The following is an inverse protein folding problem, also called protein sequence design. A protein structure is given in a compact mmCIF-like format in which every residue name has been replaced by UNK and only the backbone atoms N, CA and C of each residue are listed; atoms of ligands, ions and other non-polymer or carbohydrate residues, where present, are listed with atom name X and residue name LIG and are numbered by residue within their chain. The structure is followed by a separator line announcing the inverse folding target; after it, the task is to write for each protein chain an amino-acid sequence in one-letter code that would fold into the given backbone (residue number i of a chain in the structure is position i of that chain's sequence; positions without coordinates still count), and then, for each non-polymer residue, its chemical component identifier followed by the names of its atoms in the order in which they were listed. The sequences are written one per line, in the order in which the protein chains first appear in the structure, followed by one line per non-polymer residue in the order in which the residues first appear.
data_IF_448015722644
#
_entry.id   IF_448015722644
#
_cell.length_a   1.000
_cell.length_b   1.000
_cell.length_c   1.000
_cell.angle_alpha   90.00
_cell.angle_beta   90.00
_cell.angle_gamma   90.00
#
_symmetry.space_group_name_H-M   'P 1'
#
loop_
_entity.id
_entity.type
_entity.pdbx_description
1 polymer ?
#
# COMPACT_ATOMS: atom_id res chain seq x y z
N UNK A 1 -15.02 27.78 -11.05
CA UNK A 1 -15.48 27.40 -9.31
C UNK A 1 -14.83 28.81 -8.19
N UNK A 2 -13.61 29.28 -8.46
CA UNK A 2 -13.36 30.44 -7.49
C UNK A 2 -14.10 31.48 -7.90
N UNK A 3 -14.42 32.25 -8.88
CA UNK A 3 -14.89 33.40 -9.12
C UNK A 3 -16.33 33.20 -9.14
N UNK A 4 -17.18 31.58 -9.14
CA UNK A 4 -18.48 31.75 -8.55
C UNK A 4 -19.04 31.62 -6.82
N UNK A 5 -17.15 30.96 -6.09
CA UNK A 5 -17.43 30.82 -4.39
C UNK A 5 -17.21 32.27 -4.53
N UNK A 6 -16.23 33.11 -4.97
CA UNK A 6 -16.33 34.75 -4.26
C UNK A 6 -16.84 35.48 -4.62
N UNK A 7 -18.06 35.22 -5.68
CA UNK A 7 -19.62 36.00 -6.10
C UNK A 7 -20.30 35.77 -5.03
N UNK A 8 -20.64 34.44 -4.76
CA UNK A 8 -21.43 34.47 -3.55
C UNK A 8 -21.22 35.15 -2.33
N UNK A 9 -20.09 34.84 -1.64
CA UNK A 9 -19.40 35.61 -0.83
C UNK A 9 -19.60 36.84 -0.57
N UNK A 10 -19.41 37.44 -2.07
CA UNK A 10 -19.50 39.33 -2.57
C UNK A 10 -21.35 39.50 -2.23
N UNK A 11 -22.17 38.35 -2.59
CA UNK A 11 -23.68 38.35 -2.65
C UNK A 11 -23.89 39.31 -1.09
N UNK A 12 -24.88 40.30 -1.73
CA UNK A 12 -25.51 41.08 -0.23
C UNK A 12 -26.22 39.97 0.44
N UNK A 13 -27.02 39.00 -0.10
CA UNK A 13 -28.03 38.20 0.58
C UNK A 13 -27.28 37.57 1.83
N UNK A 14 -26.15 36.54 0.99
CA UNK A 14 -25.19 35.98 1.90
C UNK A 14 -24.41 36.64 2.95
N UNK A 15 -24.01 38.18 2.52
CA UNK A 15 -23.24 38.81 3.43
C UNK A 15 -24.39 39.18 5.08
N UNK A 16 -26.14 39.52 4.62
CA UNK A 16 -26.88 39.58 5.22
C UNK A 16 -27.04 38.57 6.65
N UNK A 17 -27.00 37.04 6.10
CA UNK A 17 -27.46 36.05 6.25
C UNK A 17 -26.24 36.06 7.52
N UNK A 18 -24.98 35.85 7.11
CA UNK A 18 -23.77 35.56 7.73
C UNK A 18 -23.60 37.21 8.89
N UNK A 19 -23.44 38.25 8.36
CA UNK A 19 -24.21 39.36 9.69
C UNK A 19 -25.19 39.02 11.00
N UNK A 20 -26.42 38.44 10.24
CA UNK A 20 -27.26 37.85 11.38
C UNK A 20 -27.09 36.41 12.32
N UNK A 21 -26.16 35.44 11.51
CA UNK A 21 -25.35 34.65 12.55
C UNK A 21 -24.47 35.30 13.11
N UNK A 22 -23.34 36.32 13.02
CA UNK A 22 -22.07 37.34 13.80
C UNK A 22 -23.39 37.75 14.68
N UNK A 23 -23.75 38.21 14.79
CA UNK A 23 -25.23 39.00 16.14
C UNK A 23 -24.84 37.75 17.37
N UNK A 24 -25.95 37.15 16.20
CA UNK A 24 -26.62 35.65 17.33
C UNK A 24 -25.45 35.22 18.52
N UNK A 25 -24.01 34.78 17.54
CA UNK A 25 -22.99 35.00 18.43
C UNK A 25 -21.72 35.75 19.11
N UNK A 26 -22.50 37.27 19.62
CA UNK A 26 -22.33 38.63 19.95
C UNK A 26 -20.36 39.17 19.64
N UNK A 27 -20.25 38.53 18.36
CA UNK A 27 -18.98 39.22 17.61
C UNK A 27 -19.19 40.24 17.39
N UNK A 28 -17.77 41.19 17.57
CA UNK A 28 -17.95 42.70 17.59
C UNK A 28 -17.25 42.47 15.96
N UNK A 29 -17.69 43.74 15.14
CA UNK A 29 -17.61 43.98 13.87
C UNK A 29 -16.34 44.39 13.52
N UNK A 30 -15.53 43.96 12.76
CA UNK A 30 -14.67 44.76 12.39
C UNK A 30 -14.77 44.17 10.50
N UNK A 31 -15.03 44.87 9.87
CA UNK A 31 -15.47 44.74 8.45
C UNK A 31 -14.52 43.81 7.16
N UNK A 32 -13.39 44.23 7.65
CA UNK A 32 -12.28 43.79 6.93
C UNK A 32 -11.77 42.01 7.16
N UNK A 33 -12.23 42.15 8.62
CA UNK A 33 -12.70 40.77 9.05
C UNK A 33 -13.31 39.40 8.78
N UNK A 34 -14.33 40.12 8.75
CA UNK A 34 -15.69 39.46 8.80
C UNK A 34 -16.17 38.65 7.15
N UNK A 35 -15.27 39.34 6.07
CA UNK A 35 -15.14 38.95 4.68
C UNK A 35 -14.19 37.39 4.68
N UNK A 36 -13.10 37.55 5.35
CA UNK A 36 -12.06 36.65 5.32
C UNK A 36 -12.56 35.13 6.67
N UNK A 37 -13.52 35.70 7.35
CA UNK A 37 -13.80 34.68 8.61
C UNK A 37 -14.84 33.66 7.42
N UNK A 38 -15.75 34.75 6.77
CA UNK A 38 -16.60 34.00 6.32
C UNK A 38 -16.28 32.97 4.71
N UNK A 39 -15.73 33.42 4.14
CA UNK A 39 -14.52 32.88 3.43
C UNK A 39 -13.94 31.32 3.98
N UNK A 40 -13.23 31.63 5.09
CA UNK A 40 -12.32 31.01 5.38
C UNK A 40 -13.59 29.34 6.08
N UNK A 41 -14.52 29.91 6.62
CA UNK A 41 -15.97 29.09 6.92
C UNK A 41 -16.12 28.07 5.48
N UNK A 42 -16.71 29.12 4.42
CA UNK A 42 -17.19 28.50 3.79
C UNK A 42 -16.44 27.36 2.66
N UNK A 43 -14.69 27.60 2.81
CA UNK A 43 -13.78 26.37 2.12
C UNK A 43 -13.65 25.71 3.43
N UNK A 44 -13.88 25.48 5.00
CA UNK A 44 -13.97 24.68 5.59
C UNK A 44 -15.04 23.27 6.07
N UNK A 45 -16.37 24.25 5.23
CA UNK A 45 -17.55 23.55 5.12
C UNK A 45 -17.38 22.82 3.79
N UNK A 46 -16.83 23.49 2.53
CA UNK A 46 -17.22 22.72 1.63
C UNK A 46 -15.96 21.71 1.56
N UNK A 47 -14.87 21.55 2.28
CA UNK A 47 -13.77 20.48 1.91
C UNK A 47 -14.17 19.18 3.21
N UNK A 48 -15.21 19.95 3.95
CA UNK A 48 -15.95 18.94 4.69
C UNK A 48 -17.13 18.01 3.98
N UNK A 49 -18.18 19.08 3.16
CA UNK A 49 -18.75 18.33 2.52
C UNK A 49 -18.37 17.14 1.20
N UNK A 50 -17.04 17.83 0.88
CA UNK A 50 -16.09 17.11 -0.62
C UNK A 50 -15.84 15.37 0.27
N UNK A 51 -15.48 16.16 1.32
CA UNK A 51 -15.22 14.58 2.10
C UNK A 51 -15.61 13.46 2.46
N UNK A 52 -17.35 14.45 2.95
CA UNK A 52 -18.26 13.66 2.90
C UNK A 52 -18.84 12.70 2.12
N UNK A 53 -19.11 13.46 0.95
CA UNK A 53 -19.55 12.97 -0.63
C UNK A 53 -18.81 11.91 -0.93
N UNK A 54 -17.15 11.90 -0.84
CA UNK A 54 -16.06 10.99 -1.29
C UNK A 54 -16.48 10.18 -0.44
N UNK A 55 -16.74 10.16 0.94
CA UNK A 55 -16.93 8.85 1.84
C UNK A 55 -18.22 8.35 1.63
N UNK A 56 -19.54 8.93 0.93
CA UNK A 56 -20.87 8.36 0.95
C UNK A 56 -20.45 7.58 -0.59
N UNK A 57 -19.97 8.17 -1.53
CA UNK A 57 -19.98 7.67 -2.73
C UNK A 57 -19.13 6.45 -3.56
N UNK A 58 -18.06 6.12 -2.07
CA UNK A 58 -17.28 5.63 -1.98
C UNK A 58 -18.25 3.73 -2.05
N UNK A 59 -18.19 2.56 -3.00
CA UNK A 59 -18.14 1.15 -2.66
C UNK A 59 -17.57 1.09 -1.04
N UNK A 60 -17.91 -0.03 -0.37
CA UNK A 60 -17.46 0.14 0.78
C UNK A 60 -16.47 -0.78 0.95
N UNK A 61 -15.41 0.43 1.35
CA UNK A 61 -13.86 0.05 0.79
C UNK A 61 -13.25 -0.56 1.79
N UNK A 62 -12.24 -1.85 1.66
CA UNK A 62 -11.70 -2.99 2.37
C UNK A 62 -11.03 -1.94 3.24
N UNK A 63 -10.73 -0.74 3.12
CA UNK A 63 -10.11 0.21 3.90
C UNK A 63 -10.19 0.96 5.26
N UNK A 64 -10.96 0.53 6.25
CA UNK A 64 -10.72 0.78 7.34
C UNK A 64 -10.37 -0.04 8.37
N UNK A 65 -9.40 -0.86 7.96
CA UNK A 65 -8.76 -1.88 8.70
C UNK A 65 -7.15 -1.02 8.36
N UNK A 66 -6.73 -0.56 9.63
CA UNK A 66 -5.80 0.11 9.72
C UNK A 66 -4.74 -0.98 9.55
N UNK A 67 -3.86 -1.24 9.01
CA UNK A 67 -2.52 -1.95 8.63
C UNK A 67 -2.10 -2.50 9.87
N UNK A 68 -1.59 -3.91 10.00
CA UNK A 68 -1.25 -4.42 10.88
C UNK A 68 0.51 -4.01 11.02
N UNK A 69 0.76 -3.57 12.27
CA UNK A 69 2.12 -3.61 12.22
C UNK A 69 3.44 -4.73 11.92
N UNK A 70 4.62 -4.57 10.96
CA UNK A 70 5.19 -5.77 11.17
C UNK A 70 5.99 -5.50 12.46
N UNK A 71 6.10 -7.09 12.73
CA UNK A 71 7.57 -7.41 14.06
C UNK A 71 9.11 -7.27 13.19
N UNK A 72 9.95 -7.51 13.70
CA UNK A 72 10.87 -7.17 13.56
C UNK A 72 11.62 -8.83 12.54
N UNK A 73 10.91 -9.90 12.68
CA UNK A 73 11.34 -11.09 11.99
C UNK A 73 10.46 -10.94 10.23
N UNK A 74 8.66 -10.18 10.43
CA UNK A 74 8.02 -10.31 9.49
C UNK A 74 9.37 -9.16 8.46
N UNK A 75 9.36 -8.41 9.11
CA UNK A 75 10.76 -7.20 8.26
C UNK A 75 11.75 -7.76 8.00
N UNK A 76 12.68 -8.74 8.48
CA UNK A 76 13.70 -9.39 8.22
C UNK A 76 13.12 -10.19 6.95
N UNK A 77 12.01 -10.97 6.91
CA UNK A 77 11.62 -11.95 5.86
C UNK A 77 11.06 -11.49 5.00
N UNK A 78 10.59 -9.86 5.00
CA UNK A 78 10.26 -8.97 3.70
C UNK A 78 11.59 -8.81 3.19
N UNK A 79 12.44 -8.29 3.74
CA UNK A 79 14.17 -7.74 3.26
C UNK A 79 14.46 -8.89 2.17
N UNK A 80 14.44 -10.68 2.78
CA UNK A 80 14.74 -11.49 2.74
C UNK A 80 14.19 -11.92 0.95
N UNK A 81 13.01 -11.91 1.23
CA UNK A 81 11.87 -12.14 0.08
C UNK A 81 12.15 -10.99 -1.11
N UNK A 82 11.98 -10.24 -0.44
CA UNK A 82 11.92 -8.81 -2.03
C UNK A 82 13.10 -8.70 -2.81
N UNK A 83 14.21 -9.83 -2.70
CA UNK A 83 15.20 -9.44 -3.69
C UNK A 83 14.62 -10.69 -4.88
N UNK A 84 14.07 -11.38 -4.42
CA UNK A 84 13.70 -12.37 -5.79
C UNK A 84 12.66 -11.58 -7.00
N UNK A 85 11.91 -10.33 -6.52
CA UNK A 85 11.29 -9.70 -7.61
C UNK A 85 11.89 -9.04 -9.28
N UNK A 86 13.03 -8.23 -8.29
CA UNK A 86 14.13 -7.80 -9.44
C UNK A 86 14.94 -8.91 -10.03
N UNK A 87 15.72 -9.84 -9.31
CA UNK A 87 16.40 -10.94 -10.09
C UNK A 87 15.44 -11.41 -10.35
N UNK A 88 14.22 -12.28 -10.18
CA UNK A 88 13.28 -12.68 -11.49
C UNK A 88 12.97 -12.04 -12.90
N UNK A 89 12.60 -10.55 -12.50
CA UNK A 89 12.58 -9.28 -13.99
C UNK A 89 13.59 -9.45 -14.55
N UNK A 90 14.80 -9.23 -13.54
CA UNK A 90 15.93 -9.22 -14.76
C UNK A 90 16.54 -10.35 -15.22
N UNK A 91 16.36 -11.24 -14.92
CA UNK A 91 16.28 -12.39 -15.71
C UNK A 91 15.42 -12.46 -17.02
N UNK A 92 14.09 -12.17 -16.75
CA UNK A 92 12.84 -12.48 -17.52
C UNK A 92 13.57 -10.98 -19.06
N UNK A 93 14.04 -10.28 -18.09
CA UNK A 93 14.38 -8.89 -19.19
C UNK A 93 15.43 -9.08 -20.09
N UNK A 94 16.73 -9.70 -19.43
CA UNK A 94 18.05 -10.29 -20.14
C UNK A 94 17.48 -11.34 -20.87
N UNK A 95 16.82 -12.29 -21.43
CA UNK A 95 16.22 -12.83 -22.21
C UNK A 95 15.98 -12.61 -23.74
N UNK A 96 15.36 -11.08 -23.40
CA UNK A 96 14.84 -10.20 -24.50
C UNK A 96 16.20 -9.33 -25.49
N UNK A 97 17.28 -9.41 -25.61
CA UNK A 97 18.70 -9.38 -25.82
C UNK A 97 18.22 -8.09 -27.00
N UNK A 98 17.19 -8.77 -28.02
CA UNK A 98 17.30 -7.31 -28.66
C UNK A 98 16.13 -6.01 -28.46
N UNK A 99 15.52 -6.11 -27.45
CA UNK A 99 14.35 -4.97 -27.19
C UNK A 99 15.72 -4.02 -26.05
N UNK A 100 15.16 -2.81 -26.78
CA UNK A 100 16.14 -1.67 -25.98
C UNK A 100 15.27 -1.12 -24.74
N UNK A 101 13.97 -1.65 -24.98
CA UNK A 101 13.41 -1.41 -23.30
C UNK A 101 13.30 -2.07 -22.43
N UNK A 102 13.55 -3.28 -23.17
CA UNK A 102 14.45 -4.47 -22.19
C UNK A 102 15.39 -3.98 -21.21
N UNK A 103 16.38 -3.67 -21.91
CA UNK A 103 17.61 -3.16 -21.86
C UNK A 103 17.43 -1.97 -20.49
N UNK A 104 16.98 -1.26 -21.11
CA UNK A 104 16.29 -0.16 -20.04
C UNK A 104 16.36 -0.54 -18.72
N UNK A 105 15.30 -1.22 -18.92
CA UNK A 105 14.64 -1.82 -17.88
C UNK A 105 15.63 -3.20 -16.76
N UNK A 106 16.65 -3.56 -17.41
CA UNK A 106 17.29 -4.35 -16.81
C UNK A 106 18.34 -3.05 -16.24
N UNK A 107 19.08 -2.32 -16.75
CA UNK A 107 19.65 -1.26 -15.56
C UNK A 107 19.30 -0.17 -14.37
N UNK A 108 17.54 -0.12 -14.72
CA UNK A 108 16.93 0.15 -13.35
C UNK A 108 16.95 -1.07 -12.30
N UNK A 109 16.38 -2.10 -12.93
CA UNK A 109 16.47 -3.28 -11.68
C UNK A 109 17.89 -3.50 -11.10
N UNK A 110 19.70 -3.44 -12.04
CA UNK A 110 20.72 -3.07 -11.51
C UNK A 110 20.97 -2.00 -10.32
N UNK A 111 20.30 -0.68 -10.48
CA UNK A 111 20.46 0.00 -9.38
C UNK A 111 19.50 -0.21 -8.26
N UNK A 112 18.90 -1.59 -8.29
CA UNK A 112 18.14 -1.29 -7.39
C UNK A 112 18.63 -2.24 -6.27
N UNK A 113 20.10 -3.03 -6.92
CA UNK A 113 21.15 -3.86 -5.84
C UNK A 113 21.22 -2.94 -4.61
N UNK A 114 21.83 -3.14 -3.59
CA UNK A 114 22.83 -2.68 -2.77
C UNK A 114 24.02 -2.80 -3.03
N UNK A 115 24.87 -1.80 -3.31
CA UNK A 115 26.10 -0.94 -3.32
C UNK A 115 26.67 -1.77 -2.45
N UNK A 116 28.03 -2.64 -2.29
CA UNK A 116 29.02 -2.99 -1.48
C UNK A 116 29.44 -1.51 -0.62
N UNK A 117 28.54 -1.29 0.69
CA UNK A 117 29.57 -0.44 1.09
C UNK A 117 28.15 -0.22 2.99
N UNK A 118 28.96 -0.16 3.55
CA UNK A 118 28.20 -0.04 5.43
C UNK A 118 27.71 1.65 4.95
N UNK A 119 25.97 1.81 4.33
CA UNK A 119 25.52 3.06 4.66
C UNK A 119 25.39 3.20 5.71
N UNK A 120 25.13 4.71 6.26
CA UNK A 120 24.64 4.58 7.69
C UNK A 120 23.45 3.94 8.46
N UNK A 121 23.99 3.68 9.95
CA UNK A 121 22.68 3.08 10.45
C UNK A 121 21.47 3.58 10.71
N UNK A 122 20.79 2.80 9.63
CA UNK A 122 19.41 3.40 9.71
C UNK A 122 17.96 2.53 10.72
N UNK A 123 17.01 3.01 11.06
CA UNK A 123 15.53 2.20 11.72
C UNK A 123 15.81 1.33 11.09
N UNK A 124 16.12 0.45 9.74
CA UNK A 124 16.21 -0.84 9.15
C UNK A 124 17.19 -1.61 9.16
N UNK A 125 18.64 -1.24 9.35
CA UNK A 125 20.12 -1.81 9.57
C UNK A 125 19.92 -3.01 9.89
N UNK A 126 19.28 -3.37 11.06
CA UNK A 126 19.01 -4.88 11.78
C UNK A 126 18.44 -6.12 10.53
N UNK A 127 17.83 -5.50 9.94
CA UNK A 127 17.47 -6.22 8.42
C UNK A 127 18.86 -6.69 6.96
N UNK A 128 19.49 -5.78 7.50
CA UNK A 128 20.72 -5.74 6.63
C UNK A 128 21.49 -7.38 7.34
N UNK A 129 21.98 -6.88 8.32
CA UNK A 129 22.72 -7.80 9.16
C UNK A 129 21.93 -9.16 9.35
N UNK A 130 20.51 -9.27 9.52
CA UNK A 130 20.34 -10.37 9.82
C UNK A 130 20.13 -11.21 7.92
N UNK A 131 20.07 -10.01 6.74
CA UNK A 131 20.46 -10.52 6.04
C UNK A 131 21.98 -11.40 5.32
N UNK A 132 22.86 -10.90 5.36
CA UNK A 132 23.88 -10.79 5.35
C UNK A 132 24.31 -12.25 6.43
N UNK A 133 23.89 -12.84 7.27
CA UNK A 133 24.24 -14.33 7.68
C UNK A 133 23.31 -14.71 7.06
N UNK A 134 21.98 -14.99 6.55
CA UNK A 134 20.90 -15.89 5.52
C UNK A 134 22.13 -16.44 4.47
N UNK A 135 22.85 -15.25 3.81
CA UNK A 135 23.19 -15.35 2.29
C UNK A 135 24.38 -16.48 2.36
N UNK A 136 24.38 -16.85 1.48
CA UNK A 136 25.27 -18.42 0.78
C UNK A 136 26.15 -17.35 -0.56
N UNK A 137 26.21 -16.33 -0.76
CA UNK A 137 26.97 -15.85 -1.88
C UNK A 137 25.94 -15.59 -3.64
N UNK A 138 24.12 -15.82 -3.47
CA UNK A 138 23.60 -16.13 -4.36
C UNK A 138 21.99 -14.95 -3.96
N UNK A 139 22.39 -14.07 -2.76
CA UNK A 139 20.96 -13.32 -3.02
C UNK A 139 21.25 -12.18 -3.34
N UNK A 140 19.91 -11.92 -4.14
CA UNK A 140 20.12 -10.81 -4.93
C UNK A 140 19.51 -9.21 -3.36
N UNK A 141 20.65 -8.35 -2.97
CA UNK A 141 20.06 -7.78 -1.96
C UNK A 141 19.91 -6.56 -2.65
N UNK A 142 18.33 -6.20 -2.07
CA UNK A 142 18.14 -4.67 -2.49
C UNK A 142 18.30 -3.37 -1.01
N UNK A 143 18.69 -2.76 -2.00
CA UNK A 143 18.86 -1.17 -0.70
C UNK A 143 18.16 -0.78 -0.31
N UNK A 144 17.93 0.41 0.74
CA UNK A 144 16.58 0.61 1.29
C UNK A 144 15.98 1.23 0.77
N UNK A 145 16.13 2.11 -0.35
CA UNK A 145 14.89 2.27 -1.05
C UNK A 145 14.01 1.62 -1.40
N UNK A 146 14.60 0.79 -2.34
CA UNK A 146 13.67 -0.67 -3.06
C UNK A 146 12.77 -1.60 -1.50
N UNK A 147 13.77 -1.48 -0.85
CA UNK A 147 13.02 -2.18 0.39
C UNK A 147 12.15 -1.32 1.17
N UNK A 148 12.24 -0.01 1.40
CA UNK A 148 11.09 0.55 1.92
C UNK A 148 9.72 0.73 0.86
N UNK A 149 9.93 0.63 -0.68
CA UNK A 149 8.98 0.36 -1.58
C UNK A 149 8.21 -0.89 -1.72
N UNK A 150 8.37 -1.90 -1.24
CA UNK A 150 8.05 -2.90 -1.10
C UNK A 150 7.50 -3.68 0.87
N UNK A 151 8.18 -2.21 1.43
CA UNK A 151 7.61 -2.26 2.92
C UNK A 151 6.39 -1.72 2.53
N UNK A 152 6.00 -0.55 1.68
CA UNK A 152 4.44 0.33 1.44
C UNK A 152 3.91 -0.92 0.84
N UNK A 153 4.03 -2.48 -0.21
CA UNK A 153 3.52 -3.16 -0.87
C UNK A 153 2.57 -3.93 -0.07
N UNK A 154 3.38 -4.34 1.06
CA UNK A 154 3.14 -5.11 2.24
C UNK A 154 2.30 -4.91 3.28
N UNK A 155 2.21 -3.63 3.32
CA UNK A 155 1.64 -2.85 4.21
C UNK A 155 -0.19 -2.83 3.41
N UNK A 156 -0.14 -2.71 2.62
CA UNK A 156 -1.20 -2.45 1.66
C UNK A 156 -1.64 -3.79 1.28
N UNK A 157 -0.58 -4.89 1.17
CA UNK A 157 -1.69 -6.32 1.15
C UNK A 157 -2.01 -6.95 2.39
N UNK A 158 -1.26 -6.38 3.54
CA UNK A 158 -2.11 -7.17 4.55
C UNK A 158 -3.50 -6.14 4.79
N UNK A 159 -4.09 -5.24 4.29
CA UNK A 159 -5.34 -4.74 4.13
C UNK A 159 -6.22 -5.82 3.62
N UNK A 160 -5.91 -6.14 2.39
CA UNK A 160 -6.64 -7.14 1.12
C UNK A 160 -6.41 -8.33 1.60
N UNK A 161 -5.22 -9.11 1.71
CA UNK A 161 -5.16 -10.40 1.94
C UNK A 161 -4.82 -11.05 3.45
N UNK A 162 -6.41 -10.67 4.31
CA UNK A 162 -6.04 -11.61 5.67
C UNK A 162 -7.30 -12.68 5.59
N UNK A 163 -6.90 -13.31 7.11
CA UNK A 163 -7.87 -14.72 7.20
C UNK A 163 -9.17 -14.20 7.17
N UNK A 164 -9.29 -13.60 7.86
CA UNK A 164 -10.95 -12.73 8.32
C UNK A 164 -11.80 -12.65 6.84
N UNK A 165 -11.02 -12.47 5.88
CA UNK A 165 -11.32 -11.70 5.10
C UNK A 165 -11.46 -13.05 4.03
N UNK A 166 -11.22 -14.34 3.76
CA UNK A 166 -11.35 -15.21 3.15
C UNK A 166 -12.25 -15.74 2.59
N UNK A 167 -13.57 -15.30 3.48
CA UNK A 167 -15.38 -15.46 2.98
C UNK A 167 -15.38 -14.62 1.80
N UNK A 168 -15.44 -13.30 1.93
CA UNK A 168 -15.40 -12.31 0.89
C UNK A 168 -14.59 -12.38 -0.30
N UNK A 169 -12.93 -13.00 0.00
CA UNK A 169 -12.44 -13.18 -1.22
C UNK A 169 -12.91 -14.40 -2.22
N UNK A 170 -13.89 -15.37 -1.77
CA UNK A 170 -14.28 -16.47 -1.80
C UNK A 170 -15.05 -16.17 -4.02
N UNK A 171 -15.00 -15.17 -4.22
CA UNK A 171 -16.16 -14.95 -5.32
C UNK A 171 -15.21 -14.04 -6.06
N UNK A 172 -14.03 -13.46 -6.15
CA UNK A 172 -13.08 -12.41 -6.54
C UNK A 172 -11.58 -13.11 -6.67
N UNK A 173 -11.14 -12.34 -7.86
CA UNK A 173 -9.76 -12.75 -7.86
C UNK A 173 -8.71 -11.63 -7.23
N UNK A 174 -8.98 -12.62 -6.42
CA UNK A 174 -7.53 -11.96 -5.27
C UNK A 174 -6.16 -11.49 -5.92
N UNK A 175 -5.65 -11.84 -6.73
CA UNK A 175 -4.57 -10.90 -7.30
C UNK A 175 -5.28 -9.72 -8.30
N UNK A 176 -6.05 -9.46 -8.80
CA UNK A 176 -6.92 -8.87 -9.48
C UNK A 176 -7.32 -7.72 -8.15
N UNK A 177 -7.93 -8.16 -7.21
CA UNK A 177 -7.96 -6.77 -5.96
C UNK A 177 -7.24 -6.49 -5.61
N UNK A 178 -5.97 -7.17 -5.30
CA UNK A 178 -4.32 -6.79 -5.23
C UNK A 178 -4.47 -5.65 -5.71
N UNK A 179 -3.89 -6.39 -6.99
CA UNK A 179 -3.12 -5.40 -8.00
C UNK A 179 -4.12 -3.83 -8.21
N UNK A 180 -5.02 -4.09 -8.45
CA UNK A 180 -5.97 -2.71 -8.23
C UNK A 180 -5.70 -1.65 -7.25
N UNK A 181 -5.76 -2.43 -6.06
CA UNK A 181 -5.45 -1.93 -4.61
C UNK A 181 -3.88 -1.26 -4.48
N UNK A 182 -2.83 -2.02 -4.93
CA UNK A 182 -1.72 -1.47 -4.98
C UNK A 182 -1.40 -0.53 -5.78
N UNK A 183 -2.13 -0.40 -7.17
CA UNK A 183 -1.96 0.79 -8.46
C UNK A 183 -2.77 1.91 -8.33
N UNK A 184 -3.66 1.67 -7.33
CA UNK A 184 -4.64 3.22 -7.10
C UNK A 184 -4.05 4.00 -5.57
N UNK A 185 -2.90 2.94 -4.89
CA UNK A 185 -2.00 3.48 -3.50
C UNK A 185 -1.25 4.73 -3.90
N UNK A 186 -1.33 5.92 -3.54
CA UNK A 186 -0.60 7.07 -3.32
C UNK A 186 0.44 7.07 -2.70
N UNK A 187 1.06 6.08 -1.71
CA UNK A 187 2.45 6.29 -1.14
C UNK A 187 2.94 4.68 -1.82
N UNK A 188 2.44 3.99 -2.19
CA UNK A 188 3.18 3.34 -3.73
C UNK A 188 3.72 3.61 -4.60
N UNK A 189 3.13 4.59 -5.15
CA UNK A 189 3.35 5.25 -6.51
C UNK A 189 4.08 6.42 -6.23
N UNK A 190 4.06 7.35 -4.71
CA UNK A 190 5.56 7.90 -4.36
C UNK A 190 7.15 6.96 -4.31
N UNK A 191 6.48 5.78 -3.31
CA UNK A 191 7.66 5.37 -3.15
C UNK A 191 8.47 4.43 -4.95
N UNK A 192 7.69 4.39 -5.89
CA UNK A 192 7.55 4.20 -7.11
C UNK A 192 8.38 5.28 -7.62
N UNK A 193 7.97 5.96 -7.97
CA UNK A 193 8.67 7.22 -8.66
C UNK A 193 9.96 7.81 -7.66
N UNK A 194 10.08 7.25 -6.41
CA UNK A 194 11.80 7.46 -5.95
C UNK A 194 12.50 6.35 -6.48
N UNK A 195 12.08 5.08 -6.56
CA UNK A 195 12.97 4.46 -7.00
C UNK A 195 13.41 3.73 -8.31
N UNK A 196 12.40 4.67 -8.95
CA UNK A 196 13.03 4.61 -10.97
C UNK A 196 13.76 6.01 -10.91
N UNK A 197 13.42 7.01 -10.07
CA UNK A 197 13.32 8.50 -10.53
C UNK A 197 13.20 8.90 -12.11
N UNK A 198 14.20 9.67 -12.88
CA UNK A 198 14.24 10.05 -13.92
C UNK A 198 14.65 8.66 -14.97
N UNK A 199 15.35 7.50 -14.69
CA UNK A 199 15.71 6.83 -15.57
C UNK A 199 15.43 5.99 -16.37
N UNK A 200 13.87 6.17 -16.43
CA UNK A 200 13.39 5.83 -18.02
C UNK A 200 12.40 6.41 -18.00
N UNK A 201 11.28 6.39 -19.22
CA UNK A 201 10.49 7.32 -19.44
C UNK A 201 9.37 6.43 -18.58
N UNK A 202 7.90 7.48 -18.48
CA UNK A 202 6.77 7.51 -18.13
C UNK A 202 6.10 5.83 -18.37
N UNK A 203 5.86 5.49 -19.60
CA UNK A 203 5.55 4.76 -20.26
C UNK A 203 5.93 3.58 -19.70
N UNK A 204 7.56 2.97 -20.55
CA UNK A 204 7.97 1.94 -19.45
C UNK A 204 7.98 1.95 -18.17
N UNK A 205 7.85 3.25 -17.39
CA UNK A 205 8.03 2.96 -15.69
C UNK A 205 6.68 2.33 -15.65
N UNK A 206 5.23 2.48 -16.29
CA UNK A 206 4.78 1.89 -15.80
C UNK A 206 4.32 0.51 -15.81
N UNK A 207 4.98 0.06 -17.32
CA UNK A 207 5.05 -1.41 -17.61
C UNK A 207 6.04 -2.02 -16.83
N UNK A 208 6.92 -1.27 -16.20
CA UNK A 208 8.28 -1.74 -15.26
C UNK A 208 7.32 -1.99 -13.78
N UNK A 209 6.45 -1.11 -13.43
CA UNK A 209 5.85 -1.17 -12.23
C UNK A 209 4.17 -2.31 -12.21
N UNK A 210 3.67 -2.56 -13.49
CA UNK A 210 2.78 -3.32 -13.30
C UNK A 210 3.85 -5.01 -13.27
N UNK A 211 4.91 -5.08 -14.53
CA UNK A 211 5.75 -6.35 -14.05
C UNK A 211 6.10 -6.72 -12.52
N UNK A 212 6.48 -5.64 -11.86
CA UNK A 212 6.72 -5.86 -10.17
C UNK A 212 5.69 -5.85 -9.01
N UNK A 213 4.34 -5.22 -9.63
CA UNK A 213 3.61 -5.81 -9.02
C UNK A 213 2.77 -6.72 -8.89
N UNK A 214 2.95 -7.49 -10.32
CA UNK A 214 2.36 -8.97 -10.52
C UNK A 214 3.07 -9.73 -9.67
N UNK A 215 4.37 -9.73 -10.25
CA UNK A 215 5.37 -10.72 -9.20
C UNK A 215 5.39 -10.60 -7.82
N UNK A 216 5.31 -9.24 -7.08
CA UNK A 216 5.44 -9.57 -5.68
C UNK A 216 4.05 -9.78 -5.19
N UNK A 217 2.95 -9.28 -6.14
CA UNK A 217 1.73 -9.88 -5.92
C UNK A 217 0.85 -11.43 -5.56
N UNK A 218 1.53 -12.36 -6.72
CA UNK A 218 1.84 -13.28 -7.02
C UNK A 218 2.32 -14.43 -5.65
N UNK A 219 3.32 -14.10 -5.35
CA UNK A 219 4.44 -14.36 -4.39
C UNK A 219 3.32 -13.87 -2.93
N UNK A 220 2.94 -13.25 -2.96
CA UNK A 220 2.15 -12.75 -1.75
C UNK A 220 0.73 -13.59 -1.55
N UNK A 221 0.34 -13.90 -2.69
CA UNK A 221 -0.72 -14.54 -2.86
C UNK A 221 -0.46 -16.34 -2.12
N UNK A 222 0.54 -16.34 -3.19
CA UNK A 222 1.02 -18.30 -3.29
C UNK A 222 1.00 -18.23 -1.37
N UNK A 223 1.61 -17.15 -0.95
CA UNK A 223 2.28 -17.56 0.49
C UNK A 223 0.94 -17.57 1.34
N UNK A 224 -0.02 -16.81 1.42
CA UNK A 224 -1.25 -16.58 2.33
C UNK A 224 -2.05 -17.99 1.89
N UNK A 225 -1.89 -18.42 0.59
CA UNK A 225 -2.71 -19.47 0.36
C UNK A 225 -2.40 -20.52 0.60
N UNK A 226 -1.23 -20.94 0.86
CA UNK A 226 -0.11 -22.16 1.71
C UNK A 226 -0.40 -21.64 3.10
N UNK A 227 -0.23 -20.79 3.75
CA UNK A 227 -0.21 -20.53 5.17
C UNK A 227 -1.92 -20.80 5.70
N UNK A 228 -2.97 -20.64 4.46
CA UNK A 228 -4.26 -20.55 5.17
C UNK A 228 -4.77 -22.17 4.82
N UNK A 229 -3.79 -22.86 4.05
CA UNK A 229 -4.19 -24.09 4.16
C UNK A 229 -3.57 -24.91 5.21
N UNK A 230 -2.18 -24.78 5.30
CA UNK A 230 -1.63 -25.21 6.66
C UNK A 230 -2.35 -25.20 7.79
N UNK A 231 -2.78 -24.14 7.95
CA UNK A 231 -3.61 -23.33 8.85
C UNK A 231 -5.19 -24.77 9.29
N UNK A 232 -5.59 -24.80 7.94
CA UNK A 232 -6.93 -25.11 7.75
C UNK A 232 -6.53 -27.10 8.56
N UNK A 233 -5.61 -27.53 7.73
CA UNK A 233 -5.09 -28.79 7.52
C UNK A 233 -4.98 -29.60 9.30
N UNK A 234 -3.97 -28.20 10.18
CA UNK A 234 -3.63 -28.48 11.12
C UNK A 234 -5.12 -29.12 12.09
N UNK A 235 -6.15 -27.71 11.64
CA UNK A 235 -7.36 -27.70 12.55
C UNK A 235 -8.23 -29.19 12.21
N UNK A 236 -8.03 -29.38 11.07
CA UNK A 236 -8.71 -30.69 10.97
C UNK A 236 -7.96 -32.12 11.51
N UNK A 237 -6.59 -31.65 11.33
CA UNK A 237 -6.07 -32.59 12.23
C UNK A 237 -6.58 -33.42 13.44
N UNK A 238 -6.50 -31.65 14.71
CA UNK A 238 -6.68 -31.59 15.94
C UNK A 238 -8.25 -32.17 16.03
N UNK A 239 -8.87 -31.69 15.02
CA UNK A 239 -10.71 -32.18 15.41
C UNK A 239 -10.25 -34.02 15.26
N UNK A 240 -9.86 -34.22 14.38
CA UNK A 240 -9.44 -36.23 13.98
C UNK A 240 -9.58 -36.57 15.39
N UNK A 241 -8.42 -36.09 15.78
CA UNK A 241 -7.34 -36.75 16.89
C UNK A 241 -8.40 -36.44 18.30
N UNK A 242 -9.71 -35.04 18.58
CA UNK A 242 -10.60 -35.13 19.64
C UNK A 242 -11.88 -36.50 19.20
N UNK A 243 -11.90 -36.58 18.14
CA UNK A 243 -13.24 -37.58 17.43
C UNK A 243 -12.88 -39.01 18.48
N UNK A 244 -11.15 -39.51 17.80
CA UNK A 244 -10.82 -40.60 17.59
C UNK A 244 -10.45 -41.01 19.43
N UNK A 245 -10.26 -39.91 20.12
CA UNK A 245 -10.17 -39.72 21.41
C UNK A 245 -11.26 -39.77 22.49
N UNK A 246 -12.93 -39.61 21.68
CA UNK A 246 -13.86 -39.53 22.05
C UNK A 246 -14.61 -40.91 22.19
N UNK A 247 -14.53 -41.69 20.95
CA UNK A 247 -14.40 -42.81 20.88
C UNK A 247 -14.56 -43.70 22.05
N UNK A 248 -16.07 -44.50 22.20
CA UNK A 248 -16.03 -45.62 23.68
C UNK A 248 -15.14 -46.54 22.81
N UNK A 249 -14.17 -46.98 23.92
CA UNK A 249 -13.61 -48.52 23.61
C UNK A 249 -14.64 -49.76 24.16
N UNK A 250 -14.58 -50.77 22.64
CA UNK A 250 -15.67 -51.59 22.92
C UNK A 250 -15.24 -52.37 24.37
N UNK A 251 -16.26 -52.33 24.90
CA UNK A 251 -16.26 -53.20 26.29
C UNK A 251 -16.31 -54.57 25.60
N UNK A 252 -15.32 -55.75 26.24
CA UNK A 252 -14.60 -56.64 26.10
C UNK A 252 -15.92 -57.62 26.68
#
# INVERSE_FOLDING_TARGET
MWSACHSLCCSSEMRSKWAAVLETVHLQREDDVDVFLLQHLLEYLHDRMLTDVMKTDKPPSLSTLKPQTMDKHEEQALRYAVGYAPFKLMKNFKKMEKNESASKCVKVLQQWAEESGYGPKDDVSYTKDWLQSQDRGKLFKVNDSVYHFFRSLEYVTRTVVKVDNVASLRKNNIITLLLTTLKSNTNVIKCWNTIVGDSIDSALSSVLLDETLTCFGKMRCNAFVKAYLDSVSRKAQKGLRKELSQSPQPSK
#
